data_IF_079113426716
#
_entry.id   IF_079113426716
#
_cell.length_a   1.000
_cell.length_b   1.000
_cell.length_c   1.000
_cell.angle_alpha   90.00
_cell.angle_beta   90.00
_cell.angle_gamma   90.00
#
_symmetry.space_group_name_H-M   'P 1'
#
loop_
_entity.id
_entity.type
_entity.pdbx_description
1 polymer ?
#
# COMPACT_ATOMS: atom_id res chain seq x y z
N UNK A 1 3.11 15.08 14.26
CA UNK A 1 4.13 14.57 13.09
C UNK A 1 2.99 13.27 12.37
N UNK A 2 2.60 14.00 11.13
CA UNK A 2 1.92 13.10 10.36
C UNK A 2 1.86 12.47 9.89
N UNK A 3 0.77 10.85 10.14
CA UNK A 3 1.43 9.52 9.75
C UNK A 3 0.53 9.14 8.46
N UNK A 4 0.79 8.77 7.44
CA UNK A 4 0.54 8.49 6.16
C UNK A 4 -0.15 6.55 6.06
N UNK A 5 -0.91 6.03 5.67
CA UNK A 5 -1.54 5.19 5.45
C UNK A 5 -0.86 4.68 3.76
N UNK A 6 -0.33 3.41 3.69
CA UNK A 6 -0.31 2.45 2.92
C UNK A 6 -0.75 0.90 2.23
N UNK A 7 -1.78 1.20 1.61
CA UNK A 7 -2.42 -0.56 1.90
C UNK A 7 -2.10 -0.72 0.20
N UNK A 8 -2.16 -2.32 0.93
CA UNK A 8 -1.58 -3.39 -0.94
C UNK A 8 -0.88 -4.41 -0.55
N UNK A 9 -0.65 -5.36 -1.45
CA UNK A 9 0.14 -6.71 -1.59
C UNK A 9 1.62 -6.87 -0.67
N UNK A 10 1.75 -7.44 -0.09
CA UNK A 10 3.04 -7.72 0.20
C UNK A 10 3.27 -8.52 -1.16
N UNK A 11 4.66 -8.05 -1.50
CA UNK A 11 5.01 -8.80 -3.04
C UNK A 11 6.23 -9.56 -2.25
N UNK A 12 7.14 -9.31 -1.92
CA UNK A 12 8.51 -9.94 -0.87
C UNK A 12 9.11 -9.24 0.30
N UNK A 13 9.28 -9.96 1.03
CA UNK A 13 10.27 -9.81 2.24
C UNK A 13 11.70 -9.94 1.60
N UNK A 14 12.30 -9.02 1.78
CA UNK A 14 13.74 -8.46 1.38
C UNK A 14 14.47 -8.67 2.91
N UNK A 15 14.42 -8.65 3.83
CA UNK A 15 15.33 -8.49 5.28
C UNK A 15 14.35 -9.04 6.33
N UNK A 16 14.65 -10.47 7.15
CA UNK A 16 14.27 -10.52 8.19
C UNK A 16 15.83 -10.67 9.18
N UNK A 17 15.02 -10.33 10.73
CA UNK A 17 15.91 -10.51 12.04
C UNK A 17 14.43 -11.35 12.50
N UNK A 18 14.92 -12.39 12.70
CA UNK A 18 13.96 -13.16 13.95
C UNK A 18 13.94 -13.03 15.23
N UNK A 19 14.58 -13.13 15.88
CA UNK A 19 14.94 -12.06 17.21
C UNK A 19 14.14 -11.30 17.89
N UNK A 20 14.26 -9.83 16.43
CA UNK A 20 13.49 -9.14 17.27
C UNK A 20 12.19 -8.65 16.42
N UNK A 21 11.55 -9.53 15.59
CA UNK A 21 10.97 -9.27 14.55
C UNK A 21 11.04 -7.84 13.27
N UNK A 22 12.08 -7.91 13.32
CA UNK A 22 12.44 -6.49 12.22
C UNK A 22 12.24 -6.90 11.37
N UNK A 23 12.08 -6.07 10.33
CA UNK A 23 11.69 -6.86 8.66
C UNK A 23 11.39 -5.33 7.73
N UNK A 24 12.16 -5.70 6.59
CA UNK A 24 12.00 -4.66 5.27
C UNK A 24 11.32 -5.97 4.31
N UNK A 25 10.35 -5.20 3.60
CA UNK A 25 9.56 -5.81 2.74
C UNK A 25 9.15 -4.55 1.73
N UNK A 26 8.70 -5.20 0.69
CA UNK A 26 8.20 -4.59 -0.60
C UNK A 26 7.01 -4.34 -0.95
N UNK A 27 5.95 -3.33 -0.58
CA UNK A 27 4.90 -3.29 -0.68
C UNK A 27 4.09 -3.10 -2.38
N UNK A 28 3.44 -3.53 -2.99
CA UNK A 28 2.86 -3.56 -4.25
C UNK A 28 1.60 -2.55 -3.65
N UNK A 29 1.63 -1.18 -3.69
CA UNK A 29 0.13 -0.57 -3.65
C UNK A 29 -0.76 0.14 -4.08
N UNK A 30 -1.81 -0.67 -3.55
CA UNK A 30 -3.20 -0.18 -4.04
C UNK A 30 -4.06 0.95 -3.44
N UNK A 31 -3.59 1.69 -2.28
CA UNK A 31 -4.13 2.45 -1.78
C UNK A 31 -3.68 3.28 -0.78
N UNK A 32 -3.53 4.74 -0.80
CA UNK A 32 -2.44 5.72 -0.04
C UNK A 32 -3.53 7.08 0.78
N UNK A 33 -2.98 7.42 1.68
CA UNK A 33 -3.37 8.98 1.93
C UNK A 33 -2.15 9.95 1.16
N UNK A 34 -1.01 9.30 0.87
CA UNK A 34 -0.02 10.15 0.38
C UNK A 34 -0.11 10.84 -0.94
N UNK A 35 -0.73 11.93 -0.77
CA UNK A 35 -0.90 12.57 -2.27
C UNK A 35 0.14 12.76 -3.48
N UNK A 36 1.61 13.09 -2.35
CA UNK A 36 2.71 13.03 -3.25
C UNK A 36 3.14 12.32 -3.04
N UNK A 37 3.25 10.91 -3.15
CA UNK A 37 3.60 9.45 -3.55
C UNK A 37 3.20 9.23 -4.58
N UNK A 38 3.62 8.98 -5.56
CA UNK A 38 3.18 8.85 -7.56
C UNK A 38 3.98 7.23 -7.85
N UNK A 39 4.68 6.33 -6.72
CA UNK A 39 5.23 5.26 -7.20
C UNK A 39 4.20 4.39 -6.71
N UNK A 40 4.38 2.95 -7.46
CA UNK A 40 2.92 1.99 -7.18
C UNK A 40 3.93 1.15 -6.63
N UNK A 41 5.14 1.46 -5.89
CA UNK A 41 5.62 -0.18 -4.73
C UNK A 41 6.13 0.68 -3.52
N UNK A 42 6.11 0.61 -2.96
CA UNK A 42 7.24 0.94 -1.46
C UNK A 42 8.28 0.09 -0.63
N UNK A 43 8.93 0.70 0.19
CA UNK A 43 9.69 -0.11 1.15
C UNK A 43 9.13 0.11 2.09
N UNK A 44 8.78 -1.26 2.75
CA UNK A 44 7.78 -0.65 4.78
C UNK A 44 8.73 -1.33 5.76
N UNK A 45 9.45 -0.69 6.40
CA UNK A 45 10.58 -1.17 7.65
C UNK A 45 9.85 -0.96 8.60
N UNK A 46 9.99 -2.04 9.55
CA UNK A 46 9.65 -1.84 11.13
C UNK A 46 9.54 -3.78 11.93
N UNK A 47 9.34 -3.21 12.83
CA UNK A 47 8.92 -4.35 13.74
C UNK A 47 7.62 -4.94 13.28
N UNK A 48 7.74 -6.19 12.66
CA UNK A 48 6.33 -6.99 12.60
C UNK A 48 6.06 -8.90 12.61
N UNK A 49 4.99 -9.83 13.55
CA UNK A 49 5.71 -10.29 13.81
C UNK A 49 4.66 -11.57 12.67
N UNK A 50 3.79 -10.83 12.21
CA UNK A 50 2.71 -11.84 11.27
C UNK A 50 2.30 -11.01 9.99
N UNK A 51 3.49 -11.28 9.12
CA UNK A 51 3.71 -10.60 7.57
C UNK A 51 3.15 -11.89 6.56
N UNK A 52 2.89 -11.96 5.69
CA UNK A 52 2.75 -13.10 4.69
C UNK A 52 2.40 -12.65 3.18
N UNK A 53 4.21 -12.65 2.85
CA UNK A 53 3.87 -12.63 1.09
C UNK A 53 2.69 -13.25 0.66
N UNK A 54 2.21 -11.81 -0.44
CA UNK A 54 1.10 -12.68 -1.55
C UNK A 54 -0.24 -12.33 -0.41
N UNK A 55 0.16 -11.65 0.19
CA UNK A 55 -1.23 -10.67 1.00
C UNK A 55 -1.45 -9.40 1.26
N UNK A 56 -3.17 -8.56 1.64
CA UNK A 56 -3.15 -7.54 1.51
C UNK A 56 -2.93 -7.07 2.79
N UNK A 57 -2.18 -6.20 3.47
CA UNK A 57 -2.27 -5.48 4.66
C UNK A 57 -2.48 -3.81 4.23
N UNK A 58 -2.93 -3.18 5.56
CA UNK A 58 -2.56 -1.35 5.70
C UNK A 58 -1.42 -0.99 6.75
N UNK A 59 -0.30 -0.72 6.15
CA UNK A 59 0.87 -0.13 6.67
C UNK A 59 0.40 1.35 7.47
N UNK A 60 0.69 1.92 8.78
CA UNK A 60 1.07 3.69 9.00
C UNK A 60 2.17 3.49 9.55
N UNK A 61 2.63 4.93 9.01
CA UNK A 61 4.17 5.50 9.43
C UNK A 61 4.39 6.70 9.18
N UNK A 62 5.73 6.72 8.75
CA UNK A 62 6.16 8.14 8.56
C UNK A 62 7.16 7.71 7.52
N UNK A 63 6.62 8.29 6.52
CA UNK A 63 7.86 8.48 5.08
C UNK A 63 9.20 9.17 5.73
N UNK A 64 10.39 8.29 5.19
CA UNK A 64 11.24 8.32 5.45
C UNK A 64 12.52 8.40 4.48
N UNK A 65 13.45 9.29 4.12
CA UNK A 65 14.38 9.09 3.07
C UNK A 65 15.73 8.26 3.55
N UNK A 66 15.89 7.26 2.60
CA UNK A 66 17.16 6.65 2.42
C UNK A 66 18.46 7.04 1.44
N UNK A 67 19.49 7.39 1.95
CA UNK A 67 20.19 7.74 0.93
C UNK A 67 20.73 6.86 -0.01
N UNK A 68 20.40 6.00 -0.45
CA UNK A 68 20.41 4.80 -0.99
C UNK A 68 19.59 4.33 -2.22
N UNK A 69 18.56 4.23 -1.29
CA UNK A 69 17.26 3.42 -1.64
C UNK A 69 15.90 4.24 -1.99
N UNK A 70 16.22 5.26 -1.77
CA UNK A 70 15.39 6.40 -2.08
C UNK A 70 14.27 6.50 -0.84
N UNK A 71 12.71 6.46 -0.82
CA UNK A 71 11.85 6.86 0.27
C UNK A 71 11.24 5.86 0.61
N UNK A 72 10.95 5.45 2.10
CA UNK A 72 10.64 4.27 2.43
C UNK A 72 9.93 4.83 3.65
N UNK A 73 8.65 3.82 4.12
CA UNK A 73 7.66 3.80 5.18
C UNK A 73 8.27 3.34 6.15
N UNK A 74 8.63 4.08 7.18
CA UNK A 74 9.05 3.56 8.66
C UNK A 74 7.58 3.68 9.41
N UNK A 75 6.78 2.45 9.58
CA UNK A 75 5.60 1.80 10.39
C UNK A 75 5.92 2.10 11.64
N UNK A 76 4.40 2.61 12.40
CA UNK A 76 4.39 2.59 13.45
C UNK A 76 3.20 0.99 14.17
N UNK A 77 2.15 0.75 12.70
CA UNK A 77 1.49 0.21 12.97
C UNK A 77 0.89 -1.03 11.81
N UNK A 78 0.42 -1.80 11.99
CA UNK A 78 -0.02 -2.22 10.50
C UNK A 78 -1.31 -3.65 11.25
N UNK A 79 -2.40 -3.54 9.92
CA UNK A 79 -3.04 -4.41 10.17
C UNK A 79 -3.05 -5.62 8.87
N UNK A 80 -3.35 -6.67 9.23
CA UNK A 80 -4.32 -7.54 7.80
C UNK A 80 -5.32 -6.79 6.95
N UNK A 81 -5.18 -6.83 6.26
CA UNK A 81 -6.59 -6.79 5.51
C UNK A 81 -7.37 -8.26 5.68
N UNK A 82 -8.68 -8.23 6.33
CA UNK A 82 -9.78 -8.60 6.91
C UNK A 82 -10.29 -9.11 5.16
N UNK A 83 -10.76 -10.65 4.67
CA UNK A 83 -11.28 -10.84 3.71
C UNK A 83 -12.67 -11.23 4.17
N UNK A 84 -13.41 -9.91 4.62
CA UNK A 84 -15.29 -9.76 4.69
C UNK A 84 -15.64 -8.45 4.39
N UNK A 85 -16.86 -8.48 3.75
CA UNK A 85 -18.01 -7.36 3.26
C UNK A 85 -17.90 -6.58 3.90
N UNK A 86 -17.60 -6.88 5.21
CA UNK A 86 -18.11 -5.97 6.66
C UNK A 86 -16.49 -4.65 6.88
N UNK A 87 -15.62 -4.91 6.48
CA UNK A 87 -14.89 -3.91 6.09
C UNK A 87 -14.98 -2.59 5.40
N UNK A 88 -15.20 -2.66 4.29
CA UNK A 88 -16.26 -1.65 3.39
C UNK A 88 -17.12 -0.69 3.97
N UNK A 89 -17.97 -1.51 4.93
CA UNK A 89 -19.10 -0.36 5.30
C UNK A 89 -18.73 1.24 6.30
N UNK A 90 -17.50 -0.20 6.89
CA UNK A 90 -16.65 1.33 7.68
C UNK A 90 -15.49 2.42 7.23
N UNK A 91 -14.80 1.64 6.10
CA UNK A 91 -14.26 2.40 5.72
C UNK A 91 -14.83 3.20 4.63
N UNK A 92 -16.22 3.26 3.63
CA UNK A 92 -17.28 3.93 3.24
C UNK A 92 -17.99 5.12 4.25
N UNK A 93 -17.93 4.76 5.51
CA UNK A 93 -18.76 5.67 6.39
C UNK A 93 -17.71 6.61 7.31
N UNK A 94 -16.35 6.16 6.88
CA UNK A 94 -15.48 7.74 7.61
C UNK A 94 -15.68 8.50 6.55
N UNK A 95 -16.05 10.16 7.00
CA UNK A 95 -16.27 11.19 6.23
C UNK A 95 -14.93 11.80 5.57
N UNK A 96 -13.93 10.80 5.00
CA UNK A 96 -12.72 10.78 4.28
C UNK A 96 -12.53 10.32 3.00
N UNK A 97 -13.98 10.39 1.86
CA UNK A 97 -13.70 10.22 0.54
C UNK A 97 -13.76 11.00 -0.41
N UNK A 98 -12.81 12.26 -0.17
CA UNK A 98 -12.11 12.63 -1.64
C UNK A 98 -11.45 11.84 -1.74
N UNK A 99 -12.28 11.10 -3.64
CA UNK A 99 -10.91 10.87 -4.49
C UNK A 99 -11.22 9.17 -4.66
N UNK A 100 -12.17 8.76 -5.67
CA UNK A 100 -11.76 7.55 -6.43
C UNK A 100 -9.79 7.45 -6.24
N UNK A 101 -9.48 6.39 -6.26
CA UNK A 101 -8.05 6.02 -6.90
C UNK A 101 -8.01 6.13 -8.38
N UNK A 102 -8.19 7.60 -8.86
CA UNK A 102 -8.07 7.82 -10.46
C UNK A 102 -7.06 7.20 -10.76
N UNK A 103 -6.00 6.53 -10.39
CA UNK A 103 -4.81 6.54 -10.93
C UNK A 103 -4.66 5.12 -10.98
N UNK A 104 -4.99 4.35 -10.79
CA UNK A 104 -5.52 2.68 -10.78
C UNK A 104 -5.99 2.22 -12.28
N UNK A 105 -6.97 3.25 -12.41
CA UNK A 105 -7.66 3.04 -13.90
C UNK A 105 -7.15 4.09 -14.51
N UNK A 106 -6.28 5.18 -14.70
CA UNK A 106 -5.47 5.11 -16.01
C UNK A 106 -4.37 4.85 -16.53
N UNK A 107 -3.80 4.29 -15.44
CA UNK A 107 -2.02 2.70 -15.90
C UNK A 107 -2.74 1.87 -16.60
N UNK A 108 -3.59 1.34 -16.28
CA UNK A 108 -5.06 0.10 -16.97
C UNK A 108 -4.67 0.85 -18.61
N UNK A 109 -4.84 2.36 -19.03
CA UNK A 109 -4.92 2.99 -20.44
C UNK A 109 -3.99 2.70 -21.37
N UNK A 110 -3.00 2.85 -20.57
CA UNK A 110 -1.75 2.77 -21.73
C UNK A 110 -1.17 1.83 -22.11
N UNK A 111 -1.14 0.36 -21.82
CA UNK A 111 -0.36 -0.64 -22.29
C UNK A 111 -1.73 -1.19 -23.53
N UNK A 112 -2.42 -1.40 -23.43
CA UNK A 112 -3.71 -2.25 -24.76
C UNK A 112 -3.89 -1.13 -25.68
N UNK A 113 -2.78 -1.03 -26.92
CA UNK A 113 -3.32 -0.63 -27.70
C UNK A 113 -4.81 -1.07 -28.79
N UNK A 114 -5.81 -0.98 -27.90
CA UNK A 114 -7.02 -1.76 -28.77
C UNK A 114 -8.15 -0.83 -28.43
N UNK A 115 -8.88 -0.25 -29.38
CA UNK A 115 -9.66 0.63 -29.13
C UNK A 115 -10.84 0.15 -28.64
N UNK A 116 -11.70 0.11 -27.53
CA UNK A 116 -12.65 -0.47 -27.08
C UNK A 116 -14.31 0.09 -28.44
N UNK A 117 -14.49 -1.01 -29.03
CA UNK A 117 -16.04 -0.83 -29.65
C UNK A 117 -16.86 -0.88 -28.93
N UNK A 118 -17.62 0.11 -28.29
CA UNK A 118 -18.64 -0.04 -27.32
C UNK A 118 -19.61 0.41 -28.43
N UNK A 119 -20.57 -0.60 -28.93
CA UNK A 119 -21.57 -0.69 -29.45
C UNK A 119 -22.97 -1.73 -29.09
N UNK A 120 -23.62 -1.34 -28.12
CA UNK A 120 -24.97 -0.91 -29.03
C UNK A 120 -25.71 0.19 -27.46
#
# INVERSE_FOLDING_TARGET
>A
MTEFYFSGTIERIIFENPSNFFRILLLDIQDTDCEDFDDFEIIVTGTMADIIEGEDYTFWGNLVQHPKYGQQLKISRYERAKPTSKGLVKYFSSDHFKGIGVKTAQKLWIFMGTKPLIRF
#
